data_IF_339868479818
#
_entry.id   IF_339868479818
#
_cell.length_a   1.000
_cell.length_b   1.000
_cell.length_c   1.000
_cell.angle_alpha   90.00
_cell.angle_beta   90.00
_cell.angle_gamma   90.00
#
_symmetry.space_group_name_H-M   'P 1'
#
loop_
_entity.id
_entity.type
_entity.pdbx_description
1 polymer ?
#
# COMPACT_ATOMS: atom_id res chain seq x y z
N UNK A 1 -23.19 -13.94 -9.89
CA UNK A 1 -22.99 -14.78 -8.84
C UNK A 1 -22.01 -15.53 -7.96
N UNK A 2 -21.92 -14.94 -6.69
CA UNK A 2 -20.97 -15.32 -5.69
C UNK A 2 -21.23 -15.99 -4.62
N UNK A 3 -20.14 -17.38 -4.32
CA UNK A 3 -20.26 -18.59 -3.12
C UNK A 3 -19.21 -18.31 -2.37
N UNK A 4 -18.77 -18.10 -1.09
CA UNK A 4 -17.64 -18.09 -0.29
C UNK A 4 -18.42 -19.48 0.98
N UNK A 5 -17.33 -20.00 1.15
CA UNK A 5 -16.94 -20.40 2.59
C UNK A 5 -15.86 -20.46 3.24
N UNK A 6 -16.23 -20.35 4.76
CA UNK A 6 -14.68 -20.47 5.45
C UNK A 6 -14.46 -21.23 6.50
N UNK A 7 -14.06 -21.74 7.35
CA UNK A 7 -13.90 -22.42 8.89
C UNK A 7 -12.89 -21.73 9.30
N UNK A 8 -12.41 -21.54 10.53
CA UNK A 8 -11.61 -21.82 11.86
C UNK A 8 -11.34 -23.25 12.62
N UNK A 9 -10.44 -24.17 12.15
CA UNK A 9 -10.48 -25.01 13.04
C UNK A 9 -9.13 -25.45 13.99
N UNK A 10 -9.28 -25.25 15.14
CA UNK A 10 -8.37 -25.46 16.03
C UNK A 10 -8.22 -26.96 17.00
N UNK A 11 -7.15 -27.87 15.37
CA UNK A 11 -6.50 -28.90 16.18
C UNK A 11 -5.89 -29.48 17.36
N UNK A 12 -5.37 -28.32 17.51
CA UNK A 12 -4.57 -27.97 18.99
C UNK A 12 -4.57 -26.80 19.99
N UNK A 13 -4.09 -26.89 21.18
CA UNK A 13 -4.38 -25.38 21.58
C UNK A 13 -3.09 -24.51 21.26
N UNK A 14 -2.28 -24.81 20.67
CA UNK A 14 -1.12 -24.20 19.86
C UNK A 14 -1.53 -24.43 18.01
N UNK A 15 -2.38 -24.83 17.60
CA UNK A 15 -2.22 -25.29 15.98
C UNK A 15 -3.71 -24.73 15.44
N UNK A 16 -4.05 -23.52 14.89
CA UNK A 16 -4.98 -23.18 13.85
C UNK A 16 -5.24 -23.48 12.57
N UNK A 17 -5.81 -24.13 11.93
CA UNK A 17 -6.05 -23.91 10.59
C UNK A 17 -7.09 -23.35 10.23
N UNK A 18 -7.14 -22.68 8.86
CA UNK A 18 -8.20 -21.35 8.07
C UNK A 18 -8.14 -21.83 6.91
N UNK A 19 -8.86 -23.24 6.46
CA UNK A 19 -9.16 -23.57 5.01
C UNK A 19 -10.59 -22.31 4.92
N UNK A 20 -10.51 -21.86 3.30
CA UNK A 20 -11.09 -20.90 2.64
C UNK A 20 -10.95 -21.45 1.29
N UNK A 21 -12.45 -21.31 0.73
CA UNK A 21 -12.66 -20.48 -1.16
C UNK A 21 -13.45 -20.14 -1.23
N UNK A 22 -13.47 -19.52 -2.24
CA UNK A 22 -14.37 -18.66 -3.11
C UNK A 22 -15.11 -19.23 -4.46
N UNK A 23 -16.51 -19.11 -5.01
CA UNK A 23 -16.58 -19.93 -6.28
C UNK A 23 -17.05 -18.67 -6.94
N UNK A 24 -16.80 -18.20 -8.00
CA UNK A 24 -17.32 -16.84 -8.72
C UNK A 24 -17.77 -17.65 -10.18
N UNK A 25 -19.41 -17.47 -10.65
CA UNK A 25 -19.81 -17.45 -11.85
C UNK A 25 -20.23 -16.08 -12.23
N UNK A 26 -19.63 -15.64 -13.43
CA UNK A 26 -19.47 -14.09 -14.47
C UNK A 26 -20.03 -14.72 -15.84
N UNK A 27 -20.71 -14.21 -16.91
CA UNK A 27 -21.27 -14.26 -17.99
C UNK A 27 -20.11 -14.41 -18.97
N UNK A 28 -19.05 -13.53 -18.91
CA UNK A 28 -18.14 -13.44 -20.11
C UNK A 28 -17.05 -14.04 -19.37
N UNK A 29 -16.27 -14.23 -17.76
CA UNK A 29 -15.43 -15.23 -17.72
C UNK A 29 -15.80 -16.46 -16.87
N UNK A 30 -16.82 -16.95 -17.07
CA UNK A 30 -17.41 -17.93 -16.44
C UNK A 30 -16.56 -18.72 -14.85
N UNK A 31 -16.59 -20.04 -14.56
CA UNK A 31 -16.47 -20.25 -13.58
C UNK A 31 -15.05 -19.63 -12.74
N UNK A 32 -14.71 -19.06 -11.94
CA UNK A 32 -13.28 -18.73 -11.11
C UNK A 32 -13.92 -19.39 -9.50
N UNK A 33 -12.70 -20.25 -9.53
CA UNK A 33 -12.67 -20.73 -7.87
C UNK A 33 -11.39 -20.28 -7.75
N UNK A 34 -11.40 -19.89 -6.25
CA UNK A 34 -10.33 -19.17 -5.49
C UNK A 34 -10.00 -19.90 -4.13
N UNK A 35 -9.15 -20.93 -3.89
CA UNK A 35 -9.19 -21.33 -2.93
C UNK A 35 -8.14 -20.10 -2.09
N UNK A 36 -8.02 -20.58 -0.45
CA UNK A 36 -7.15 -20.60 0.66
C UNK A 36 -7.25 -21.22 1.64
N UNK A 37 -5.89 -21.31 2.34
CA UNK A 37 -5.60 -22.11 3.31
C UNK A 37 -4.43 -21.04 4.21
N UNK A 38 -4.53 -21.24 5.52
CA UNK A 38 -3.52 -20.29 6.35
C UNK A 38 -3.37 -21.53 7.60
N UNK A 39 -2.31 -21.49 8.08
CA UNK A 39 -2.13 -22.15 9.36
C UNK A 39 -1.07 -21.33 10.34
N UNK A 40 -1.74 -21.26 11.49
CA UNK A 40 -0.71 -20.46 12.35
C UNK A 40 -0.64 -21.65 13.96
N UNK A 41 0.75 -21.46 14.01
CA UNK A 41 1.13 -22.34 15.42
C UNK A 41 1.70 -21.07 16.58
N UNK A 42 1.25 -21.19 17.40
CA UNK A 42 1.40 -20.22 18.74
C UNK A 42 2.34 -21.10 19.59
N UNK A 43 3.62 -20.39 19.96
CA UNK A 43 4.90 -21.09 20.40
C UNK A 43 4.79 -20.11 22.06
N UNK A 44 4.60 -20.39 22.97
CA UNK A 44 5.13 -18.97 23.52
C UNK A 44 4.55 -17.50 23.47
N UNK A 45 5.52 -16.69 23.22
CA UNK A 45 5.24 -15.64 22.84
C UNK A 45 5.59 -15.23 21.36
N UNK A 46 5.41 -17.02 20.75
CA UNK A 46 5.54 -16.59 19.02
C UNK A 46 4.55 -16.93 18.15
N UNK A 47 4.13 -16.41 17.50
CA UNK A 47 3.47 -16.98 16.39
C UNK A 47 3.87 -16.91 14.98
N UNK A 48 3.47 -18.48 14.63
CA UNK A 48 4.21 -18.50 13.54
C UNK A 48 3.02 -19.11 12.20
N UNK A 49 2.75 -17.88 11.14
CA UNK A 49 1.36 -18.19 9.96
C UNK A 49 2.04 -18.49 9.04
N UNK A 50 1.89 -19.68 8.30
CA UNK A 50 2.26 -20.16 6.76
C UNK A 50 0.53 -19.59 5.80
N UNK A 51 0.36 -18.77 4.52
CA UNK A 51 -0.53 -18.96 4.33
C UNK A 51 -0.38 -18.84 2.59
N UNK A 52 -1.55 -19.44 1.87
CA UNK A 52 -1.90 -19.47 0.85
C UNK A 52 -3.00 -19.22 0.01
N UNK A 53 -3.04 -18.18 -0.80
CA UNK A 53 -4.45 -18.02 -1.14
C UNK A 53 -4.24 -17.75 -3.24
N UNK A 54 -5.18 -18.19 -4.01
CA UNK A 54 -5.43 -18.39 -5.20
C UNK A 54 -6.47 -16.72 -5.20
N UNK A 55 -6.18 -15.79 -6.01
CA UNK A 55 -6.76 -14.86 -6.49
C UNK A 55 -7.19 -14.61 -7.76
N UNK A 56 -8.34 -14.16 -8.47
CA UNK A 56 -8.38 -13.58 -9.66
C UNK A 56 -9.09 -12.26 -9.84
N UNK A 57 -8.60 -10.98 -10.65
CA UNK A 57 -9.25 -9.62 -11.35
C UNK A 57 -9.79 -10.09 -12.41
N UNK A 58 -11.17 -9.43 -12.56
CA UNK A 58 -11.59 -9.47 -13.97
C UNK A 58 -11.30 -8.07 -14.73
N UNK A 59 -10.98 -8.06 -15.92
CA UNK A 59 -10.39 -6.63 -16.58
C UNK A 59 -11.97 -5.49 -16.18
N UNK A 60 -11.49 -4.37 -16.12
CA UNK A 60 -12.38 -3.52 -15.79
C UNK A 60 -13.05 -3.40 -17.27
N UNK A 61 -14.17 -2.57 -17.49
CA UNK A 61 -15.10 -2.50 -18.50
C UNK A 61 -14.65 -1.61 -19.38
N UNK A 62 -13.69 -0.71 -18.96
CA UNK A 62 -12.86 0.40 -19.31
C UNK A 62 -11.67 -0.26 -20.11
N UNK A 63 -11.09 -1.25 -19.29
CA UNK A 63 -10.10 -2.14 -20.14
C UNK A 63 -10.38 -2.92 -21.45
N UNK A 64 -11.71 -2.98 -22.06
CA UNK A 64 -12.55 -4.23 -22.59
C UNK A 64 -13.06 -3.31 -23.60
N UNK A 65 -13.49 -2.06 -23.21
CA UNK A 65 -14.15 -1.34 -24.27
C UNK A 65 -14.39 0.18 -24.20
N UNK A 66 -13.78 0.41 -23.78
CA UNK A 66 -13.03 2.08 -23.60
C UNK A 66 -12.74 2.76 -24.84
N UNK A 67 -12.99 3.72 -25.21
CA UNK A 67 -12.13 4.42 -26.58
C UNK A 67 -12.17 5.75 -25.79
N UNK A 68 -10.87 6.50 -26.08
CA UNK A 68 -10.32 7.90 -25.17
C UNK A 68 -9.70 8.64 -26.57
N UNK A 69 -10.22 9.49 -27.01
CA UNK A 69 -9.20 10.76 -27.82
C UNK A 69 -9.38 11.64 -27.07
N UNK A 70 -7.67 12.17 -27.08
CA UNK A 70 -7.32 13.54 -25.99
C UNK A 70 -6.80 14.27 -26.70
N UNK A 71 -7.15 15.65 -26.95
CA UNK A 71 -5.97 16.76 -27.43
C UNK A 71 -5.21 17.22 -26.55
N UNK A 72 -4.15 17.79 -26.22
CA UNK A 72 -3.72 18.71 -25.27
C UNK A 72 -2.14 19.10 -25.97
N UNK A 73 -2.60 20.68 -25.95
CA UNK A 73 -0.95 21.01 -26.95
C UNK A 73 -0.89 20.94 -28.59
N UNK A 74 -1.82 20.24 -29.37
CA UNK A 74 -1.73 20.05 -30.52
C UNK A 74 -1.04 18.99 -30.48
N UNK A 75 -1.37 17.72 -29.93
CA UNK A 75 -0.77 16.24 -29.37
C UNK A 75 -1.83 15.85 -29.05
N UNK A 76 -2.20 14.69 -29.93
CA UNK A 76 -3.63 13.81 -29.77
C UNK A 76 -2.97 12.45 -28.80
N UNK A 77 -3.69 11.61 -28.32
CA UNK A 77 -3.64 10.46 -27.65
C UNK A 77 -4.48 9.97 -27.47
N UNK A 78 -4.56 8.26 -28.02
CA UNK A 78 -5.66 7.30 -28.62
C UNK A 78 -5.68 6.14 -27.40
N UNK A 79 -6.56 5.90 -26.39
CA UNK A 79 -6.33 4.92 -25.70
C UNK A 79 -7.51 3.80 -26.80
N UNK A 80 -7.54 2.76 -26.71
CA UNK A 80 -8.33 1.65 -26.85
C UNK A 80 -8.59 0.34 -26.21
N UNK A 81 -9.77 0.11 -25.75
CA UNK A 81 -9.58 -1.11 -24.99
C UNK A 81 -9.59 -2.55 -25.82
N UNK A 82 -9.29 -3.36 -24.99
CA UNK A 82 -9.07 -4.78 -25.94
C UNK A 82 -10.17 -5.87 -25.15
N UNK A 83 -11.30 -5.85 -25.97
CA UNK A 83 -12.24 -6.86 -25.55
C UNK A 83 -12.12 -8.99 -25.54
N UNK A 84 -10.54 -8.54 -26.02
CA UNK A 84 -9.83 -10.85 -25.54
C UNK A 84 -9.25 -10.66 -24.23
N UNK A 85 -9.45 -9.73 -23.44
CA UNK A 85 -8.41 -9.63 -22.37
C UNK A 85 -9.02 -10.70 -21.29
N UNK A 86 -7.90 -11.75 -20.97
CA UNK A 86 -8.48 -12.30 -19.88
C UNK A 86 -8.00 -12.20 -18.50
N UNK A 87 -8.86 -12.60 -17.36
CA UNK A 87 -8.88 -12.56 -15.97
C UNK A 87 -7.57 -12.42 -15.62
N UNK A 88 -7.04 -11.83 -15.08
CA UNK A 88 -5.42 -11.99 -13.96
C UNK A 88 -5.84 -12.93 -12.88
N UNK A 89 -4.53 -14.21 -12.92
CA UNK A 89 -4.88 -14.81 -11.69
C UNK A 89 -3.27 -14.46 -10.75
N UNK A 90 -3.34 -14.64 -9.55
CA UNK A 90 -2.48 -14.69 -8.64
C UNK A 90 -2.75 -16.22 -7.81
N UNK A 91 -1.38 -16.19 -7.15
CA UNK A 91 -0.68 -17.09 -6.15
C UNK A 91 -0.37 -16.49 -5.09
N UNK A 92 -0.38 -16.73 -4.01
CA UNK A 92 0.55 -15.77 -3.00
C UNK A 92 0.44 -16.68 -1.90
N UNK A 93 1.82 -16.49 -1.43
CA UNK A 93 2.12 -17.31 -0.53
C UNK A 93 2.76 -16.24 0.47
N UNK A 94 2.56 -17.00 1.84
CA UNK A 94 3.37 -15.59 2.96
C UNK A 94 3.47 -16.98 3.88
N UNK A 95 4.76 -16.09 4.71
CA UNK A 95 5.29 -16.44 5.71
C UNK A 95 5.56 -15.92 6.79
N UNK A 96 4.81 -15.25 8.16
CA UNK A 96 4.71 -14.64 9.04
C UNK A 96 5.26 -15.32 10.31
N UNK A 97 6.38 -14.44 10.84
CA UNK A 97 6.50 -14.38 12.66
C UNK A 97 6.38 -13.31 13.40
N UNK A 98 5.46 -13.95 14.31
CA UNK A 98 5.50 -12.35 15.56
C UNK A 98 5.51 -12.88 16.87
N UNK A 99 6.30 -11.98 17.37
CA UNK A 99 6.90 -12.22 18.78
C UNK A 99 6.09 -10.79 19.12
N UNK A 100 4.91 -11.87 20.65
CA UNK A 100 4.58 -10.56 21.39
C UNK A 100 4.94 -10.74 23.07
N UNK A 101 5.37 -9.58 23.31
CA UNK A 101 5.80 -9.38 24.68
C UNK A 101 4.91 -8.01 25.33
N UNK A 102 5.42 -8.23 26.50
CA UNK A 102 4.58 -6.89 27.27
C UNK A 102 5.44 -5.35 26.67
N UNK A 103 6.13 -5.57 26.28
CA UNK A 103 7.17 -4.31 25.68
C UNK A 103 7.37 -4.04 24.66
N UNK A 104 6.87 -5.62 23.32
CA UNK A 104 7.14 -5.20 22.40
C UNK A 104 6.64 -6.02 21.81
N UNK A 105 5.99 -5.45 20.22
CA UNK A 105 5.53 -6.85 19.23
C UNK A 105 6.30 -6.19 17.85
N UNK A 106 6.72 -7.57 17.84
CA UNK A 106 7.48 -7.57 16.13
C UNK A 106 7.16 -8.60 15.21
N UNK A 107 6.88 -7.93 14.14
CA UNK A 107 6.22 -8.80 13.30
C UNK A 107 7.85 -8.57 11.86
N UNK A 108 7.53 -9.98 11.31
CA UNK A 108 8.47 -10.11 9.97
C UNK A 108 7.56 -11.04 9.32
N UNK A 109 6.97 -10.51 8.09
CA UNK A 109 6.68 -10.79 7.09
C UNK A 109 6.90 -11.30 5.39
N UNK A 110 7.37 -12.51 4.94
CA UNK A 110 8.20 -12.88 3.62
C UNK A 110 6.91 -13.25 2.80
N UNK A 111 6.56 -13.03 1.43
CA UNK A 111 5.68 -13.36 0.58
C UNK A 111 6.24 -13.41 -0.41
N UNK A 112 5.75 -14.31 -1.62
CA UNK A 112 5.64 -14.12 -2.94
C UNK A 112 4.17 -13.97 -3.62
N UNK A 113 4.31 -13.19 -4.37
CA UNK A 113 2.98 -13.63 -5.35
C UNK A 113 2.92 -13.71 -6.65
N UNK A 114 2.91 -15.03 -7.24
CA UNK A 114 3.03 -15.26 -8.97
C UNK A 114 1.76 -14.72 -9.72
N UNK A 115 1.93 -14.03 -10.37
CA UNK A 115 1.15 -12.95 -11.55
C UNK A 115 0.87 -13.87 -12.64
N UNK A 116 -0.27 -14.03 -13.51
CA UNK A 116 -0.57 -14.49 -14.70
C UNK A 116 -1.75 -13.45 -15.39
N UNK A 117 -1.27 -13.21 -16.43
CA UNK A 117 -2.32 -12.73 -17.49
C UNK A 117 -2.29 -11.18 -16.89
N UNK A 118 -1.85 -10.60 -16.08
CA UNK A 118 -1.60 -9.36 -16.05
C UNK A 118 -2.06 -8.36 -17.01
N UNK A 119 -3.09 -7.52 -16.84
CA UNK A 119 -3.24 -6.66 -17.41
C UNK A 119 -2.49 -5.44 -17.77
N UNK A 120 -1.88 -5.01 -18.44
CA UNK A 120 -0.82 -3.91 -19.12
C UNK A 120 -1.01 -3.00 -20.18
N UNK A 121 -0.81 -1.86 -20.33
CA UNK A 121 -0.56 -1.58 -21.53
C UNK A 121 0.50 -1.24 -22.42
N UNK A 122 -0.17 -1.58 -23.89
CA UNK A 122 0.56 -1.70 -24.98
C UNK A 122 0.62 -0.61 -25.86
N UNK A 123 1.83 0.10 -26.12
CA UNK A 123 1.91 0.78 -27.29
C UNK A 123 1.89 0.26 -28.57
N UNK A 124 1.05 1.08 -29.15
CA UNK A 124 0.46 0.53 -30.47
C UNK A 124 1.10 1.92 -31.50
N UNK A 125 1.83 2.75 -30.60
CA UNK A 125 2.33 3.89 -32.03
C UNK A 125 2.91 4.02 -32.63
N UNK A 126 2.44 4.29 -34.28
CA UNK A 126 3.23 4.24 -35.51
C UNK A 126 4.22 5.01 -35.89
N UNK A 127 5.18 5.21 -37.04
CA UNK A 127 5.30 6.40 -37.41
C UNK A 127 4.71 7.30 -38.68
N UNK A 128 3.44 6.86 -38.95
CA UNK A 128 2.11 7.20 -39.25
C UNK A 128 0.97 7.83 -38.47
N UNK A 129 1.31 7.62 -37.16
CA UNK A 129 0.54 8.20 -36.31
C UNK A 129 1.27 9.32 -35.87
N UNK A 130 2.76 9.28 -35.46
CA UNK A 130 3.58 10.78 -35.16
C UNK A 130 3.59 11.45 -36.16
N UNK A 131 3.10 10.82 -38.20
CA UNK A 131 2.95 11.81 -38.51
C UNK A 131 2.03 12.78 -38.66
N UNK A 132 0.98 12.21 -38.41
CA UNK A 132 -0.04 12.95 -38.31
C UNK A 132 -0.24 13.38 -36.86
N UNK A 133 0.69 13.84 -36.06
CA UNK A 133 -0.13 14.35 -34.68
C UNK A 133 -0.22 13.53 -33.39
N UNK A 134 -0.44 12.03 -33.46
CA UNK A 134 -0.56 11.07 -32.85
C UNK A 134 0.27 11.45 -32.00
N UNK A 135 0.71 11.74 -30.45
CA UNK A 135 1.60 11.49 -29.64
C UNK A 135 1.85 10.22 -29.42
N UNK A 136 0.57 9.41 -28.94
CA UNK A 136 0.38 8.15 -28.34
C UNK A 136 -0.94 7.13 -28.49
N UNK A 137 -0.46 6.35 -29.33
CA UNK A 137 -2.11 5.13 -29.51
C UNK A 137 -1.70 4.03 -28.43
N UNK A 138 -2.42 3.63 -27.69
CA UNK A 138 -2.46 2.35 -26.67
C UNK A 138 -3.25 1.52 -26.81
N UNK A 139 -2.88 0.39 -26.18
CA UNK A 139 -3.89 -0.69 -26.04
C UNK A 139 -3.93 -1.15 -24.33
N UNK A 140 -4.87 -2.30 -24.27
CA UNK A 140 -4.52 -3.28 -23.08
C UNK A 140 -4.14 -4.62 -23.41
N UNK A 141 -3.28 -5.32 -23.13
CA UNK A 141 -2.91 -6.76 -23.40
C UNK A 141 -2.43 -7.46 -21.89
N UNK A 142 -2.88 -8.99 -21.98
CA UNK A 142 -2.10 -9.60 -20.91
C UNK A 142 -0.93 -10.16 -21.45
N UNK A 143 -0.31 -9.63 -20.17
CA UNK A 143 1.30 -10.08 -19.92
C UNK A 143 1.22 -11.41 -19.50
N UNK A 144 2.02 -12.19 -19.68
CA UNK A 144 1.94 -13.79 -19.61
C UNK A 144 2.42 -13.73 -17.91
N UNK A 145 3.53 -13.69 -17.36
CA UNK A 145 3.97 -13.26 -16.11
C UNK A 145 4.56 -12.27 -15.43
N UNK A 146 4.32 -12.03 -14.43
CA UNK A 146 4.89 -11.10 -13.44
C UNK A 146 5.19 -11.85 -11.85
N UNK A 147 6.35 -11.48 -11.51
CA UNK A 147 5.80 -11.82 -9.44
C UNK A 147 6.37 -10.97 -8.98
N UNK A 148 5.69 -10.37 -8.01
CA UNK A 148 6.28 -9.48 -6.36
C UNK A 148 6.53 -10.38 -5.69
N UNK A 149 7.54 -9.93 -4.86
CA UNK A 149 7.93 -10.76 -3.97
C UNK A 149 8.24 -9.30 -2.90
N UNK A 150 8.83 -9.99 -1.47
CA UNK A 150 9.23 -8.95 -0.53
C UNK A 150 8.88 -9.11 0.87
N UNK A 151 9.44 -8.76 1.71
CA UNK A 151 10.01 -8.53 3.05
C UNK A 151 9.12 -7.28 3.52
N UNK A 152 8.45 -7.45 4.72
CA UNK A 152 7.75 -6.60 5.79
C UNK A 152 8.65 -6.64 7.26
N UNK A 153 8.55 -6.11 7.63
CA UNK A 153 9.09 -6.11 9.71
C UNK A 153 8.37 -4.72 9.97
N UNK A 154 7.65 -5.14 10.61
CA UNK A 154 7.20 -4.10 11.81
C UNK A 154 7.51 -4.60 13.12
N UNK A 155 7.74 -2.96 13.77
CA UNK A 155 8.20 -3.26 15.08
C UNK A 155 7.26 -2.23 16.46
N UNK A 156 6.66 -2.43 17.31
CA UNK A 156 6.13 -1.44 18.52
C UNK A 156 6.80 -1.81 19.53
N UNK A 157 7.06 -0.94 19.88
CA UNK A 157 7.85 -1.01 21.39
C UNK A 157 7.27 0.06 22.38
N UNK A 158 6.62 -0.24 23.54
CA UNK A 158 6.46 0.42 24.97
C UNK A 158 8.06 0.52 25.64
N UNK A 159 8.97 1.66 25.73
CA UNK A 159 9.87 1.59 26.12
C UNK A 159 9.85 2.03 27.63
N UNK A 160 8.66 2.41 27.98
CA UNK A 160 8.60 3.34 29.95
C UNK A 160 8.31 4.86 29.88
N UNK A 161 8.25 5.27 30.89
CA UNK A 161 7.77 6.55 31.07
C UNK A 161 7.27 7.09 30.83
N UNK A 162 6.26 6.76 29.69
CA UNK A 162 5.51 7.38 28.49
C UNK A 162 5.93 7.22 27.31
N UNK A 163 7.31 6.76 26.84
CA UNK A 163 7.91 6.88 25.65
C UNK A 163 7.48 5.04 25.18
N UNK A 164 7.14 5.69 24.04
CA UNK A 164 6.82 4.36 22.48
C UNK A 164 7.63 4.48 21.32
N UNK A 165 7.98 3.49 20.78
CA UNK A 165 8.59 3.20 19.72
C UNK A 165 7.98 2.80 18.33
N UNK A 166 7.77 2.85 17.40
CA UNK A 166 7.05 1.99 16.14
C UNK A 166 7.64 2.12 14.74
N UNK A 167 7.88 1.43 14.04
CA UNK A 167 8.24 1.30 12.94
C UNK A 167 7.76 0.39 11.90
N UNK A 168 7.90 0.62 10.55
CA UNK A 168 7.71 -0.54 9.67
C UNK A 168 8.64 -0.45 8.27
N UNK A 169 9.51 -1.60 7.71
CA UNK A 169 10.03 -1.35 6.78
C UNK A 169 9.50 -2.91 5.68
N UNK A 170 9.16 -1.83 4.41
CA UNK A 170 9.01 -3.20 3.04
C UNK A 170 10.20 -2.91 2.06
N UNK A 171 10.28 -4.19 1.90
CA UNK A 171 11.22 -4.11 0.70
C UNK A 171 10.36 -5.20 -0.10
N UNK A 172 10.29 -4.70 -1.48
CA UNK A 172 9.49 -5.29 -2.72
C UNK A 172 10.39 -5.14 -3.89
N UNK A 173 10.44 -6.48 -4.56
CA UNK A 173 10.57 -6.62 -5.56
C UNK A 173 9.74 -7.41 -7.02
N UNK A 174 9.14 -6.11 -7.65
CA UNK A 174 8.47 -6.15 -8.44
C UNK A 174 8.69 -6.13 -10.04
N UNK A 175 8.40 -7.66 -10.63
CA UNK A 175 9.00 -7.82 -12.16
C UNK A 175 8.33 -8.63 -13.28
N UNK A 176 8.33 -7.92 -14.16
CA UNK A 176 7.93 -9.32 -15.67
C UNK A 176 8.44 -10.02 -15.39
N UNK A 177 8.39 -11.51 -15.48
CA UNK A 177 9.17 -12.92 -15.57
C UNK A 177 9.80 -12.71 -16.54
N UNK A 178 9.66 -12.67 -17.92
CA UNK A 178 10.43 -13.16 -19.16
C UNK A 178 11.05 -11.70 -19.81
N UNK A 179 10.68 -10.40 -19.51
CA UNK A 179 11.97 -9.46 -19.52
C UNK A 179 12.72 -9.14 -18.06
N UNK A 180 12.15 -9.56 -17.18
CA UNK A 180 13.18 -8.86 -15.83
C UNK A 180 12.93 -7.38 -15.34
N UNK A 181 12.28 -6.93 -16.33
CA UNK A 181 11.87 -5.12 -16.14
C UNK A 181 10.77 -5.20 -14.87
N UNK A 182 11.64 -4.15 -14.00
CA UNK A 182 10.67 -3.94 -13.04
C UNK A 182 9.14 -3.80 -13.48
N UNK A 183 8.21 -3.85 -12.61
CA UNK A 183 6.73 -3.33 -12.98
C UNK A 183 7.31 -1.58 -12.68
N UNK A 184 6.18 -1.07 -13.31
CA UNK A 184 6.17 0.51 -13.37
C UNK A 184 5.67 1.05 -11.84
N UNK A 185 5.98 2.01 -11.42
CA UNK A 185 5.88 2.67 -10.25
C UNK A 185 6.23 2.18 -8.74
N UNK A 186 7.28 0.87 -9.36
CA UNK A 186 7.58 -0.05 -8.40
C UNK A 186 8.41 0.86 -7.15
N UNK A 187 8.44 0.95 -5.65
CA UNK A 187 9.45 0.91 -4.92
C UNK A 187 9.96 0.50 -4.45
N UNK A 188 11.47 -0.07 -4.21
CA UNK A 188 12.09 -1.35 -3.79
C UNK A 188 12.39 -1.10 -1.99
N UNK A 189 12.45 0.14 -1.63
CA UNK A 189 12.48 0.28 0.03
C UNK A 189 11.51 1.27 0.25
N UNK A 190 10.42 1.15 0.87
CA UNK A 190 9.75 1.77 2.32
C UNK A 190 9.86 1.81 3.67
N UNK A 191 10.07 2.85 4.29
CA UNK A 191 9.42 2.89 5.58
C UNK A 191 8.77 3.83 6.40
N UNK A 192 8.59 3.61 7.46
CA UNK A 192 7.62 4.56 8.60
C UNK A 192 8.65 4.52 9.88
N UNK A 193 8.91 5.70 10.25
CA UNK A 193 8.97 5.43 12.24
C UNK A 193 8.03 6.44 12.44
N UNK A 194 7.70 5.77 13.98
CA UNK A 194 6.91 6.86 14.62
C UNK A 194 7.49 6.58 16.29
N UNK A 195 7.27 8.42 16.89
CA UNK A 195 7.79 8.41 18.19
C UNK A 195 6.94 9.11 18.90
N UNK A 196 6.45 8.18 20.01
CA UNK A 196 5.36 9.10 20.96
C UNK A 196 5.67 9.09 22.28
N UNK A 197 5.54 10.42 22.79
CA UNK A 197 5.52 10.43 24.51
C UNK A 197 4.25 10.88 24.66
N UNK A 198 3.89 10.55 25.95
CA UNK A 198 2.98 10.29 26.70
C UNK A 198 3.75 10.80 28.44
N UNK A 199 3.05 12.39 28.71
CA UNK A 199 3.06 12.60 29.83
C UNK A 199 1.53 12.94 30.69
N UNK A 200 1.40 12.12 31.63
CA UNK A 200 0.16 12.82 32.67
C UNK A 200 0.04 14.16 34.08
N UNK A 201 0.09 14.77 33.99
CA UNK A 201 0.20 15.92 35.36
C UNK A 201 -1.22 15.82 35.92
N UNK A 202 -1.20 16.14 37.32
CA UNK A 202 -2.26 16.12 38.01
C UNK A 202 -3.89 16.59 36.87
N UNK A 203 -3.67 17.60 36.23
CA UNK A 203 -4.48 18.76 35.68
C UNK A 203 -4.34 19.40 33.82
N UNK A 204 -3.17 18.31 33.61
CA UNK A 204 -3.02 18.29 32.10
C UNK A 204 -2.00 16.85 31.52
N UNK A 205 -2.41 16.77 30.46
CA UNK A 205 -1.75 15.56 29.37
C UNK A 205 -1.10 16.21 28.07
N UNK A 206 0.14 15.85 28.03
CA UNK A 206 0.88 16.68 26.88
C UNK A 206 1.14 14.75 26.25
N UNK A 207 0.67 14.88 24.88
CA UNK A 207 0.99 14.05 23.98
C UNK A 207 1.63 14.30 22.55
N UNK A 208 3.17 14.14 22.49
CA UNK A 208 3.75 14.21 21.89
C UNK A 208 4.50 13.39 20.61
N UNK A 209 3.93 13.30 19.39
CA UNK A 209 3.97 12.70 18.33
C UNK A 209 5.19 13.00 17.08
N UNK A 210 6.12 11.94 16.52
CA UNK A 210 6.97 12.66 15.65
C UNK A 210 7.00 11.15 14.76
N UNK A 211 6.33 11.64 13.23
CA UNK A 211 5.99 10.59 12.08
C UNK A 211 6.73 10.58 11.37
N UNK A 212 7.76 9.47 10.73
CA UNK A 212 8.33 9.50 9.60
C UNK A 212 8.27 8.84 8.21
N UNK A 213 8.01 9.24 7.03
CA UNK A 213 7.68 8.36 6.39
C UNK A 213 9.01 8.57 5.22
N UNK A 214 9.44 7.48 5.01
CA UNK A 214 10.67 7.37 4.13
C UNK A 214 10.37 6.49 2.83
N UNK A 215 10.75 7.09 1.92
CA UNK A 215 10.28 6.36 0.47
C UNK A 215 11.51 6.53 -0.61
N UNK A 216 12.16 4.95 -0.93
CA UNK A 216 12.96 4.94 -1.84
C UNK A 216 12.81 5.41 -3.49
N UNK A 217 13.45 5.24 -4.11
CA UNK A 217 13.87 5.57 -5.71
C UNK A 217 12.52 4.79 -6.01
N UNK A 218 11.46 5.27 -6.67
CA UNK A 218 10.75 4.80 -7.31
C UNK A 218 10.96 4.75 -9.17
N UNK A 219 10.63 3.55 -9.58
CA UNK A 219 10.92 2.99 -11.13
C UNK A 219 9.60 3.67 -12.08
N UNK A 220 10.43 4.57 -12.85
CA UNK A 220 9.47 4.99 -14.38
C UNK A 220 9.58 4.68 -15.04
N UNK A 221 9.08 3.69 -15.71
CA UNK A 221 9.26 3.13 -17.00
C UNK A 221 9.85 4.15 -18.30
N UNK A 222 8.79 5.05 -18.18
CA UNK A 222 8.56 6.16 -19.35
C UNK A 222 10.01 7.12 -19.55
N UNK A 223 10.36 7.29 -18.46
CA UNK A 223 12.02 8.41 -18.27
C UNK A 223 12.95 7.34 -18.71
N UNK A 224 12.83 6.15 -18.02
CA UNK A 224 14.18 5.19 -17.95
C UNK A 224 14.62 5.72 -16.38
N UNK A 225 14.63 6.29 -15.97
CA UNK A 225 14.82 6.85 -14.15
C UNK A 225 14.15 6.81 -13.30
N UNK A 226 14.81 6.43 -12.13
CA UNK A 226 13.81 6.53 -11.24
C UNK A 226 13.73 7.94 -10.54
N UNK A 227 12.53 7.89 -9.99
CA UNK A 227 11.77 9.00 -9.33
C UNK A 227 12.88 9.17 -7.96
N UNK A 228 13.38 10.11 -7.50
CA UNK A 228 14.40 10.51 -6.01
C UNK A 228 13.50 9.50 -5.17
N UNK A 229 14.14 9.35 -4.20
CA UNK A 229 14.01 8.68 -2.55
C UNK A 229 13.48 10.33 -1.68
N UNK A 230 12.86 10.43 -1.31
CA UNK A 230 12.16 11.54 0.05
C UNK A 230 11.78 10.67 1.40
N UNK A 231 11.88 12.11 2.21
CA UNK A 231 11.11 11.50 3.49
C UNK A 231 10.49 12.27 3.78
N UNK A 232 9.59 12.76 4.73
CA UNK A 232 8.40 13.01 5.05
C UNK A 232 8.14 13.38 6.59
N UNK A 233 8.31 14.29 7.37
CA UNK A 233 8.26 14.09 9.11
C UNK A 233 7.44 15.08 9.20
N UNK A 234 6.44 14.49 9.85
CA UNK A 234 5.31 15.37 11.06
C UNK A 234 5.42 15.20 12.52
N UNK A 235 5.75 16.46 13.09
CA UNK A 235 5.53 16.64 14.46
C UNK A 235 4.19 17.37 14.90
N UNK A 236 3.75 16.28 15.63
CA UNK A 236 2.27 16.94 16.24
C UNK A 236 2.38 16.73 17.79
N UNK A 237 1.15 17.78 18.73
CA UNK A 237 1.74 17.65 19.85
C UNK A 237 -0.10 18.07 20.41
N UNK A 238 -0.52 16.92 21.09
CA UNK A 238 -2.19 17.41 21.49
C UNK A 238 -1.66 17.77 23.67
N UNK A 239 -2.81 18.49 23.78
CA UNK A 239 -2.46 19.23 24.99
C UNK A 239 -4.44 19.06 25.74
N UNK A 240 -4.02 18.28 26.62
CA UNK A 240 -6.02 18.11 27.57
C UNK A 240 -5.74 18.63 28.45
N UNK A 241 -6.53 19.43 28.91
CA UNK A 241 -6.34 20.21 30.17
C UNK A 241 -7.88 19.50 31.16
N UNK A 242 -7.56 18.85 32.55
CA UNK A 242 -8.83 18.55 33.18
C UNK A 242 -9.77 19.64 33.12
N UNK A 243 -11.08 19.40 33.13
CA UNK A 243 -12.06 19.83 33.16
C UNK A 243 -12.03 21.38 34.19
N UNK A 244 -12.84 22.59 33.33
CA UNK A 244 -12.85 23.53 34.06
C UNK A 244 -14.52 23.52 34.00
N UNK A 245 -14.98 23.18 35.28
CA UNK A 245 -16.34 23.29 35.34
C UNK A 245 -17.05 22.03 34.40
N UNK A 246 -17.99 22.50 33.51
CA UNK A 246 -18.42 21.85 32.50
C UNK A 246 -17.46 21.72 30.97
N UNK A 247 -16.41 22.57 31.04
CA UNK A 247 -15.99 22.57 30.21
C UNK A 247 -14.47 21.61 29.89
N UNK A 248 -14.06 20.72 28.58
CA UNK A 248 -12.86 20.12 28.83
C UNK A 248 -12.33 20.86 27.34
N UNK A 249 -10.89 21.41 27.74
CA UNK A 249 -10.11 21.91 26.72
C UNK A 249 -9.08 21.14 26.33
N UNK A 250 -8.72 21.07 24.75
CA UNK A 250 -7.78 20.31 24.04
C UNK A 250 -7.11 20.97 22.75
N UNK A 251 -6.05 21.30 23.15
CA UNK A 251 -5.12 21.68 21.87
C UNK A 251 -4.34 20.81 21.27
N UNK A 252 -4.74 21.23 19.24
CA UNK A 252 -3.92 20.08 18.93
C UNK A 252 -3.02 21.15 18.17
N UNK A 253 -1.07 21.15 18.03
CA UNK A 253 -0.66 21.96 17.17
C UNK A 253 0.43 21.00 16.38
N UNK A 254 0.65 21.46 15.01
CA UNK A 254 1.45 20.84 14.45
C UNK A 254 2.61 21.28 13.27
N UNK A 255 3.46 20.58 13.30
CA UNK A 255 4.30 20.77 11.55
C UNK A 255 4.37 19.64 10.89
N UNK A 256 3.38 20.11 9.46
CA UNK A 256 3.31 19.17 8.61
C UNK A 256 5.07 19.49 7.78
N UNK A 257 5.14 18.44 7.45
CA UNK A 257 6.48 18.37 6.53
C UNK A 257 7.50 19.16 6.93
N UNK A 258 8.19 18.32 8.05
CA UNK A 258 9.00 19.44 9.00
C UNK A 258 10.29 19.77 8.56
N UNK A 259 10.88 19.04 7.32
CA UNK A 259 12.11 19.24 6.33
C UNK A 259 11.74 20.07 5.45
N UNK A 260 10.72 20.40 5.26
CA UNK A 260 10.49 21.37 3.96
C UNK A 260 10.82 20.58 2.77
N UNK A 261 10.13 19.43 2.82
CA UNK A 261 10.81 18.17 1.67
C UNK A 261 9.51 19.05 0.12
N UNK A 262 9.82 19.59 -0.62
CA UNK A 262 9.46 19.72 -2.06
C UNK A 262 9.58 19.03 -3.45
N UNK A 263 8.70 18.51 -4.45
CA UNK A 263 9.29 18.04 -5.81
C UNK A 263 8.76 18.96 -6.52
N UNK A 264 9.85 19.85 -7.34
CA UNK A 264 9.49 20.86 -8.23
C UNK A 264 9.75 20.48 -9.60
N UNK A 265 9.74 19.12 -9.48
CA UNK A 265 9.42 18.59 -10.90
C UNK A 265 8.63 17.07 -11.12
N UNK A 266 7.36 17.10 -11.79
CA UNK A 266 6.99 15.67 -12.07
C UNK A 266 8.39 14.95 -12.71
N UNK A 267 8.02 13.40 -12.51
CA UNK A 267 8.58 11.99 -12.94
C UNK A 267 7.97 11.36 -14.03
N UNK A 268 7.91 10.99 -15.26
CA UNK A 268 7.37 10.64 -16.07
C UNK A 268 5.26 10.91 -16.15
N UNK A 269 4.94 10.26 -16.08
CA UNK A 269 3.67 10.35 -15.96
C UNK A 269 2.94 10.61 -14.25
N UNK A 270 3.81 10.23 -13.87
CA UNK A 270 3.48 10.34 -12.43
C UNK A 270 3.72 11.52 -11.80
N UNK A 271 3.00 12.69 -11.64
CA UNK A 271 3.45 13.94 -10.61
C UNK A 271 4.20 13.72 -8.91
N UNK A 272 4.79 12.70 -9.01
CA UNK A 272 5.75 12.31 -7.66
C UNK A 272 4.44 12.47 -5.83
N UNK A 273 5.23 12.70 -5.28
CA UNK A 273 4.99 13.49 -4.10
C UNK A 273 4.54 14.75 -3.92
N UNK A 274 2.83 14.96 -4.26
CA UNK A 274 2.45 16.17 -4.11
C UNK A 274 2.45 16.80 -2.73
N UNK A 275 3.65 16.67 -2.34
CA UNK A 275 3.20 17.59 -0.34
C UNK A 275 3.57 18.82 -0.88
N UNK A 276 2.68 19.55 -0.35
CA UNK A 276 2.67 20.98 0.32
C UNK A 276 3.63 21.22 0.59
N UNK A 277 4.67 22.26 0.75
CA UNK A 277 6.00 22.46 1.61
C UNK A 277 5.75 22.21 2.91
N UNK A 278 6.38 22.50 3.82
CA UNK A 278 6.26 23.05 5.26
C UNK A 278 4.67 23.30 6.08
N UNK A 279 4.13 23.08 6.52
CA UNK A 279 2.93 23.36 6.64
C UNK A 279 2.39 23.38 8.33
N UNK A 280 2.19 24.79 8.82
CA UNK A 280 1.90 24.92 10.57
C UNK A 280 0.32 24.80 10.98
N UNK A 281 -0.57 24.14 11.91
CA UNK A 281 -1.50 23.81 11.99
C UNK A 281 -1.88 24.03 13.80
N UNK A 282 -2.62 24.55 13.90
CA UNK A 282 -3.49 24.73 15.46
C UNK A 282 -4.75 24.70 15.83
N UNK A 283 -5.55 23.36 16.39
CA UNK A 283 -6.70 23.47 17.16
C UNK A 283 -7.15 23.88 17.96
N UNK A 284 -8.26 24.29 19.01
CA UNK A 284 -8.85 24.62 20.21
C UNK A 284 -10.03 23.65 19.87
N UNK A 285 -10.52 22.45 21.14
CA UNK A 285 -11.55 21.87 20.73
C UNK A 285 -12.52 22.01 22.20
N UNK A 286 -13.47 22.59 22.59
CA UNK A 286 -14.32 22.96 23.53
C UNK A 286 -15.18 21.36 23.40
N UNK A 287 -15.19 20.79 24.48
CA UNK A 287 -16.16 20.15 25.12
C UNK A 287 -17.09 20.15 26.20
N UNK A 288 -18.06 20.07 25.88
CA UNK A 288 -19.16 20.35 27.05
C UNK A 288 -19.29 18.68 27.93
N UNK A 289 -18.91 18.50 28.78
CA UNK A 289 -19.35 17.64 29.89
C UNK A 289 -21.02 17.24 30.06
N UNK A 290 -21.61 16.64 29.71
CA UNK A 290 -23.12 16.17 30.39
C UNK A 290 -22.81 16.39 31.94
#
# INVERSE_FOLDING_TARGET
MALYAQDEIRILKKLQLVPGFRYIYHETFKNKFTPKIAAMYSLGEFNFRLSYAAGFKAPLLTDLYYYKEATKKGKQTITIGNPDLKPEKSNYYSFNTEYTSKYCNISVNGYINDLRDVIATKDLTTDEDKANRINSRTTYENLNKARTQGVDISVNSYLGAGFSLGGGYSYVDARDRKTKIRLEESTRHSGTIRANYIHEWNNYRLNVNLNGRLQGKKFVKSTEKDAPKYQIWNLTTNHSFSPVGMFLFEINAGIENLFDYSQNLPYGSNLGTLSPGRTFFASLTIRFKK
#
